data_IF_428938670969
#
_entry.id   IF_428938670969
#
_cell.length_a   1.000
_cell.length_b   1.000
_cell.length_c   1.000
_cell.angle_alpha   90.00
_cell.angle_beta   90.00
_cell.angle_gamma   90.00
#
_symmetry.space_group_name_H-M   'P 1'
#
loop_
_entity.id
_entity.type
_entity.pdbx_description
1 polymer ?
#
# COMPACT_ATOMS: atom_id res chain seq x y z
N UNK A 1 -21.95 -41.11 -20.91
CA UNK A 1 -21.73 -40.06 -21.45
C UNK A 1 -20.09 -40.22 -22.34
N UNK A 2 -19.78 -40.00 -23.11
CA UNK A 2 -18.80 -40.27 -24.10
C UNK A 2 -17.67 -39.65 -23.30
N UNK A 3 -16.65 -40.55 -22.69
CA UNK A 3 -15.21 -40.26 -22.79
C UNK A 3 -14.68 -38.93 -23.07
N UNK A 4 -14.78 -39.11 -24.86
CA UNK A 4 -14.29 -37.82 -25.28
C UNK A 4 -14.81 -36.43 -25.06
N UNK A 5 -16.24 -36.41 -24.72
CA UNK A 5 -17.07 -35.15 -24.11
C UNK A 5 -16.66 -34.67 -23.12
N UNK A 6 -16.32 -35.72 -22.14
CA UNK A 6 -15.84 -35.52 -20.21
C UNK A 6 -14.47 -35.08 -20.56
N UNK A 7 -13.50 -35.15 -21.44
CA UNK A 7 -12.49 -35.04 -20.83
C UNK A 7 -12.53 -33.27 -21.47
N UNK A 8 -12.90 -32.89 -22.72
CA UNK A 8 -13.20 -31.52 -23.40
C UNK A 8 -13.73 -30.38 -21.85
N UNK A 9 -14.70 -30.77 -21.75
CA UNK A 9 -15.65 -30.03 -20.33
C UNK A 9 -14.51 -29.64 -19.01
N UNK A 10 -13.50 -31.00 -18.69
CA UNK A 10 -12.67 -30.85 -17.48
C UNK A 10 -11.68 -29.64 -17.71
N UNK A 11 -10.88 -30.07 -18.87
CA UNK A 11 -9.97 -29.24 -19.41
C UNK A 11 -10.43 -27.24 -19.76
N UNK A 12 -11.79 -27.16 -20.11
CA UNK A 12 -12.34 -25.69 -19.95
C UNK A 12 -12.30 -25.35 -19.03
N UNK A 13 -12.92 -26.14 -17.80
CA UNK A 13 -12.58 -25.69 -16.23
C UNK A 13 -11.55 -25.79 -15.78
N UNK A 14 -10.34 -26.12 -15.81
CA UNK A 14 -9.29 -25.50 -15.82
C UNK A 14 -8.74 -24.73 -15.83
N UNK A 15 -8.67 -24.57 -17.39
CA UNK A 15 -8.06 -23.35 -18.00
C UNK A 15 -9.55 -21.99 -17.86
N UNK A 16 -10.58 -21.86 -17.37
CA UNK A 16 -11.54 -20.96 -16.84
C UNK A 16 -11.10 -20.97 -15.39
N UNK A 17 -10.94 -21.67 -14.33
CA UNK A 17 -10.11 -21.54 -13.06
C UNK A 17 -8.85 -20.79 -13.05
N UNK A 18 -7.97 -21.36 -14.09
CA UNK A 18 -6.20 -20.76 -13.87
C UNK A 18 -6.80 -19.31 -14.38
N UNK A 19 -7.20 -19.07 -15.67
CA UNK A 19 -7.41 -17.85 -15.79
C UNK A 19 -8.59 -16.90 -15.06
N UNK A 20 -9.29 -17.08 -14.64
CA UNK A 20 -9.95 -16.54 -13.50
C UNK A 20 -9.28 -16.31 -12.28
N UNK A 21 -8.15 -17.15 -11.59
CA UNK A 21 -7.21 -17.13 -10.94
C UNK A 21 -6.21 -15.97 -11.39
N UNK A 22 -5.38 -16.12 -12.14
CA UNK A 22 -4.77 -15.06 -13.25
C UNK A 22 -5.18 -13.63 -13.05
N UNK A 23 -6.71 -13.96 -13.44
CA UNK A 23 -6.97 -11.98 -13.85
C UNK A 23 -7.61 -11.08 -12.01
N UNK A 24 -7.77 -12.32 -11.28
CA UNK A 24 -8.08 -12.38 -9.71
C UNK A 24 -6.79 -11.84 -9.09
N UNK A 25 -5.63 -12.20 -9.06
CA UNK A 25 -4.58 -12.07 -8.79
C UNK A 25 -4.30 -10.88 -9.30
N UNK A 26 -4.57 -10.32 -10.54
CA UNK A 26 -4.13 -9.23 -10.87
C UNK A 26 -4.89 -7.72 -10.66
N UNK A 27 -6.34 -7.71 -10.05
CA UNK A 27 -7.17 -7.05 -9.53
C UNK A 27 -6.36 -6.02 -7.96
N UNK A 28 -5.43 -6.90 -7.30
CA UNK A 28 -5.64 -6.31 -6.14
C UNK A 28 -4.03 -5.95 -5.51
N UNK A 29 -2.91 -5.89 -6.06
CA UNK A 29 -1.62 -5.32 -6.19
C UNK A 29 -1.47 -4.42 -6.94
N UNK A 30 -0.65 -3.00 -6.40
CA UNK A 30 -0.24 -2.34 -8.01
C UNK A 30 1.15 -3.03 -8.19
N UNK A 31 2.13 -3.26 -7.71
CA UNK A 31 3.45 -3.90 -7.41
C UNK A 31 3.90 -5.11 -6.49
N UNK A 32 4.62 -5.37 -7.23
CA UNK A 32 5.54 -6.62 -6.29
C UNK A 32 6.93 -5.90 -5.85
N UNK A 33 7.37 -6.38 -4.59
CA UNK A 33 8.73 -6.24 -3.89
C UNK A 33 9.21 -7.96 -3.84
N UNK A 34 10.00 -8.51 -4.48
CA UNK A 34 10.51 -9.90 -5.06
C UNK A 34 8.93 -10.62 -4.82
N UNK A 35 8.87 -11.36 -4.03
CA UNK A 35 7.67 -12.12 -4.30
C UNK A 35 6.45 -11.94 -3.79
N UNK A 36 6.58 -10.68 -2.41
CA UNK A 36 5.85 -9.82 -1.89
C UNK A 36 4.85 -9.09 -2.38
N UNK A 37 3.48 -8.48 -2.15
CA UNK A 37 2.64 -8.05 -3.19
C UNK A 37 2.38 -6.75 -2.50
N UNK A 38 2.54 -5.98 -2.94
CA UNK A 38 2.00 -4.36 -2.77
C UNK A 38 0.60 -4.01 -2.87
N UNK A 39 0.03 -4.11 -1.54
CA UNK A 39 -1.70 -4.43 -2.27
C UNK A 39 -2.42 -3.03 -2.54
N UNK A 40 -3.37 -2.88 -3.48
CA UNK A 40 -3.98 -1.71 -3.76
C UNK A 40 -4.41 -0.04 -2.37
N UNK A 41 -4.56 -1.59 -1.56
CA UNK A 41 -4.74 -0.47 -0.30
C UNK A 41 -3.45 0.14 0.80
N UNK A 42 -2.68 -0.45 0.75
CA UNK A 42 -0.89 -0.11 1.18
C UNK A 42 -0.67 0.98 0.33
N UNK A 43 -0.47 0.79 -1.17
CA UNK A 43 -0.32 1.96 -1.92
C UNK A 43 -1.20 3.59 -1.85
N UNK A 44 -2.49 2.95 -1.40
CA UNK A 44 -3.44 4.28 -1.58
C UNK A 44 -3.40 5.09 -0.37
N UNK A 45 -2.98 4.23 0.73
CA UNK A 45 -2.48 4.74 2.14
C UNK A 45 -1.23 5.67 1.63
N UNK A 46 -0.22 5.49 1.30
CA UNK A 46 0.58 6.51 0.80
C UNK A 46 0.49 7.45 0.00
N UNK A 47 -0.38 7.09 -1.15
CA UNK A 47 -0.69 8.22 -2.31
C UNK A 47 -1.80 9.49 -1.62
N UNK A 48 -2.46 9.27 -1.04
CA UNK A 48 -3.70 9.38 -0.13
C UNK A 48 -2.99 10.62 0.70
N UNK A 49 -2.07 10.15 1.74
CA UNK A 49 -1.21 10.88 2.53
C UNK A 49 -0.39 12.06 1.63
N UNK A 50 0.76 11.45 0.89
CA UNK A 50 1.24 12.33 0.09
C UNK A 50 0.20 13.62 -0.84
N UNK A 51 -0.75 13.24 -1.54
CA UNK A 51 -1.70 14.08 -1.91
C UNK A 51 -2.11 14.91 -1.25
N UNK A 52 -2.56 14.69 0.27
CA UNK A 52 -2.98 15.96 1.34
C UNK A 52 -2.13 16.55 1.50
N UNK A 53 -0.71 16.44 1.85
CA UNK A 53 0.64 16.81 2.50
C UNK A 53 0.84 18.12 1.13
N UNK A 54 0.68 17.64 0.32
CA UNK A 54 1.20 18.19 -1.37
C UNK A 54 0.28 19.32 -1.36
N UNK A 55 -1.28 19.34 -1.21
CA UNK A 55 -2.48 19.71 -1.09
C UNK A 55 -2.29 21.10 0.30
N UNK A 56 -1.52 20.94 1.37
CA UNK A 56 -1.54 21.60 2.58
C UNK A 56 -0.36 22.78 2.07
N UNK A 57 0.74 21.80 1.75
CA UNK A 57 1.98 22.63 1.45
C UNK A 57 1.38 23.91 0.33
N UNK A 58 0.61 23.76 -0.75
CA UNK A 58 0.55 24.39 -1.52
C UNK A 58 -1.00 25.81 -1.07
N UNK A 59 -1.03 25.15 0.06
CA UNK A 59 -2.11 25.99 0.63
C UNK A 59 -3.65 25.73 -0.17
N UNK A 60 -3.35 24.50 -1.12
CA UNK A 60 -5.04 23.96 -1.64
C UNK A 60 -5.74 23.59 -0.73
N UNK A 61 -7.10 24.26 0.02
CA UNK A 61 -8.21 24.03 0.16
C UNK A 61 -9.36 23.73 0.46
N UNK A 62 -9.63 24.56 -1.20
CA UNK A 62 -10.91 24.53 -1.66
C UNK A 62 -11.05 23.81 -3.02
N UNK A 63 -12.06 23.01 -3.42
CA UNK A 63 -12.28 22.26 -4.40
C UNK A 63 -11.57 22.77 -6.13
N UNK A 64 -11.63 23.87 -6.22
CA UNK A 64 -11.20 24.44 -7.50
C UNK A 64 -9.34 24.28 -7.31
N UNK A 65 -8.74 25.06 -6.04
CA UNK A 65 -7.50 24.61 -5.62
C UNK A 65 -7.15 23.36 -5.88
N UNK A 66 -7.92 22.57 -5.60
CA UNK A 66 -7.07 21.14 -5.26
C UNK A 66 -6.94 20.82 -6.60
N UNK A 67 -8.11 21.04 -7.59
CA UNK A 67 -8.03 21.11 -8.81
C UNK A 67 -6.96 21.95 -9.74
N UNK A 68 -6.93 22.60 -9.53
CA UNK A 68 -5.94 23.49 -10.48
C UNK A 68 -4.56 22.77 -10.10
N UNK A 69 -4.02 22.43 -9.00
CA UNK A 69 -2.94 21.83 -8.32
C UNK A 69 -2.66 20.39 -9.48
N UNK A 70 -3.62 19.74 -9.50
CA UNK A 70 -3.57 18.49 -10.30
C UNK A 70 -3.55 18.81 -11.54
N UNK A 71 -4.52 19.34 -11.84
CA UNK A 71 -4.82 19.35 -13.60
C UNK A 71 -3.94 20.19 -14.11
N UNK A 72 -3.44 21.15 -13.51
CA UNK A 72 -2.99 21.97 -14.42
C UNK A 72 -1.60 22.82 -13.83
N UNK A 73 -0.58 21.78 -13.63
CA UNK A 73 0.93 21.85 -13.03
C UNK A 73 1.14 23.48 -13.82
N UNK A 74 1.78 24.15 -12.89
CA UNK A 74 2.64 24.82 -13.20
C UNK A 74 4.62 24.64 -12.90
N UNK A 75 4.77 24.65 -14.47
CA UNK A 75 5.91 23.95 -14.86
C UNK A 75 5.92 22.48 -15.42
N UNK A 76 7.10 22.31 -16.05
CA UNK A 76 6.65 20.96 -16.94
C UNK A 76 6.99 19.42 -16.58
N UNK A 77 6.25 19.60 -15.23
CA UNK A 77 6.83 17.88 -14.77
C UNK A 77 5.40 17.84 -14.34
N UNK A 78 4.66 16.33 -14.67
CA UNK A 78 3.43 16.26 -14.10
C UNK A 78 3.50 15.22 -12.61
N UNK A 79 2.72 16.58 -11.63
CA UNK A 79 2.53 16.71 -10.58
C UNK A 79 2.08 15.27 -9.66
N UNK A 80 0.86 14.53 -10.72
CA UNK A 80 0.69 13.37 -10.66
C UNK A 80 1.45 12.10 -10.87
N UNK A 81 2.06 12.14 -11.76
CA UNK A 81 3.59 11.25 -11.84
C UNK A 81 4.76 11.43 -10.53
N UNK A 82 4.80 12.28 -10.11
CA UNK A 82 5.64 12.52 -8.93
C UNK A 82 5.30 12.31 -8.11
N UNK A 83 4.03 12.01 -7.81
CA UNK A 83 3.05 11.95 -6.46
C UNK A 83 3.16 10.58 -6.48
N UNK A 84 2.91 10.21 -7.33
CA UNK A 84 2.82 8.73 -8.02
C UNK A 84 4.13 7.71 -7.51
N UNK A 85 4.99 8.30 -8.65
CA UNK A 85 6.32 7.27 -8.11
C UNK A 85 7.07 7.39 -6.59
N UNK A 86 6.66 8.25 -5.51
CA UNK A 86 6.46 9.16 -4.53
C UNK A 86 6.06 8.05 -3.34
N UNK A 87 4.79 7.70 -3.53
CA UNK A 87 3.97 6.61 -3.22
C UNK A 87 4.19 5.08 -3.24
N UNK A 88 4.97 5.08 -4.55
CA UNK A 88 5.11 3.66 -4.83
C UNK A 88 6.35 3.57 -4.28
N UNK A 89 7.89 4.60 -3.92
CA UNK A 89 8.98 4.41 -3.20
C UNK A 89 8.59 3.99 -1.21
N UNK A 90 8.04 4.92 -1.31
CA UNK A 90 7.31 4.41 0.37
C UNK A 90 6.88 3.27 0.12
N UNK A 91 6.16 2.89 -0.21
CA UNK A 91 5.16 1.79 -0.29
C UNK A 91 6.29 0.52 -0.55
N UNK A 92 7.05 0.66 -1.30
CA UNK A 92 8.71 -0.17 -1.57
C UNK A 92 9.14 -0.21 -0.04
N UNK A 93 9.94 0.54 0.61
CA UNK A 93 10.42 0.96 1.57
C UNK A 93 9.89 0.36 2.88
N UNK A 94 8.29 0.50 3.40
CA UNK A 94 7.74 -0.23 4.01
C UNK A 94 7.19 -1.70 3.73
N UNK A 95 7.39 -1.93 2.66
CA UNK A 95 7.22 -3.10 1.78
C UNK A 95 8.38 -4.33 2.50
N UNK A 96 9.34 -3.68 2.37
CA UNK A 96 10.88 -4.22 2.80
C UNK A 96 10.93 -4.60 4.04
N UNK A 97 10.51 -3.22 5.07
CA UNK A 97 10.55 -3.35 6.45
C UNK A 97 9.69 -4.68 6.66
N UNK A 98 8.32 -4.73 6.43
CA UNK A 98 7.62 -5.85 6.51
C UNK A 98 7.94 -7.38 6.23
N UNK A 99 8.85 -7.15 5.13
CA UNK A 99 9.41 -8.96 4.49
C UNK A 99 10.89 -9.16 5.55
N UNK A 100 11.32 -8.13 6.00
CA UNK A 100 12.40 -8.23 6.72
C UNK A 100 11.88 -8.81 8.41
N UNK A 101 11.34 -8.29 9.52
CA UNK A 101 10.90 -8.49 9.79
C UNK A 101 9.98 -9.98 9.56
N UNK A 102 9.37 -10.44 8.97
CA UNK A 102 8.86 -11.29 8.60
C UNK A 102 10.36 -12.54 8.66
N UNK A 103 11.15 -12.21 8.01
CA UNK A 103 12.41 -13.39 8.03
C UNK A 103 12.75 -13.47 9.02
N UNK A 104 13.20 -12.55 9.91
CA UNK A 104 13.46 -12.16 11.12
C UNK A 104 12.00 -13.01 12.25
N UNK A 105 11.12 -13.46 12.08
CA UNK A 105 9.89 -13.83 12.55
C UNK A 105 9.49 -13.22 13.46
N UNK A 106 9.71 -11.80 13.44
CA UNK A 106 9.38 -11.06 14.34
C UNK A 106 8.01 -10.21 14.06
N UNK A 107 7.11 -10.09 15.39
CA UNK A 107 5.63 -10.21 15.12
C UNK A 107 5.45 -9.23 16.68
N UNK A 108 4.39 -8.87 16.42
CA UNK A 108 3.37 -8.23 17.53
C UNK A 108 2.82 -9.45 18.64
N UNK A 109 3.11 -9.53 19.56
CA UNK A 109 2.73 -10.78 20.83
C UNK A 109 0.93 -10.69 20.73
N UNK A 110 0.13 -11.32 20.80
CA UNK A 110 -1.15 -11.52 21.15
C UNK A 110 -1.77 -10.26 22.20
N UNK A 111 -0.99 -9.88 22.83
CA UNK A 111 -1.38 -8.89 24.02
C UNK A 111 -1.33 -7.62 23.28
N UNK A 112 -0.44 -7.48 22.74
CA UNK A 112 0.27 -5.76 22.10
C UNK A 112 -1.00 -6.25 20.42
N UNK A 113 -0.77 -6.75 20.02
CA UNK A 113 -2.54 -7.23 18.68
C UNK A 113 -3.76 -6.88 19.49
N UNK A 114 -4.03 -7.30 20.19
CA UNK A 114 -5.61 -7.33 21.04
C UNK A 114 -5.38 -6.06 20.94
N UNK A 115 -4.20 -5.14 22.08
CA UNK A 115 -4.70 -4.16 22.41
C UNK A 115 -4.91 -2.96 21.20
N UNK A 116 -3.94 -2.79 20.29
CA UNK A 116 -3.82 -2.26 19.01
C UNK A 116 -5.67 -2.43 18.62
N UNK A 117 -6.00 -3.89 18.28
CA UNK A 117 -7.44 -3.68 17.84
C UNK A 117 -8.33 -3.22 18.33
N UNK A 118 -8.17 -3.10 19.87
CA UNK A 118 -9.31 -2.48 20.72
C UNK A 118 -9.20 -0.84 20.77
N UNK A 119 -8.00 -0.51 20.41
CA UNK A 119 -7.85 0.84 20.58
C UNK A 119 -8.69 1.37 18.91
N UNK A 120 -8.41 0.80 17.84
CA UNK A 120 -8.61 0.85 16.67
C UNK A 120 -10.14 0.63 16.49
N UNK A 121 -10.50 -0.14 17.12
CA UNK A 121 -12.71 -0.58 17.01
C UNK A 121 -13.04 0.53 17.73
N UNK A 122 -12.63 1.10 18.93
CA UNK A 122 -13.01 1.97 19.49
C UNK A 122 -13.29 3.21 18.63
N UNK A 123 -11.84 3.42 18.29
CA UNK A 123 -11.59 4.87 17.30
C UNK A 123 -12.89 4.56 16.39
N UNK A 124 -12.87 3.46 15.66
CA UNK A 124 -13.58 3.62 14.54
C UNK A 124 -15.31 2.94 14.64
N UNK A 125 -15.34 3.03 15.91
CA UNK A 125 -16.90 2.67 16.06
C UNK A 125 -17.58 4.07 16.05
N UNK A 126 -16.96 5.12 16.07
CA UNK A 126 -17.24 6.39 15.75
C UNK A 126 -17.59 6.51 14.30
N UNK A 127 -18.62 6.96 13.60
CA UNK A 127 -19.46 6.47 12.20
C UNK A 127 -18.17 8.10 11.50
N UNK A 128 -18.79 8.82 12.40
CA UNK A 128 -17.92 10.27 11.99
C UNK A 128 -16.63 10.58 11.84
N UNK A 129 -16.01 9.92 12.18
CA UNK A 129 -14.17 9.74 12.10
C UNK A 129 -13.77 8.68 11.28
N UNK A 130 -14.73 7.45 11.35
CA UNK A 130 -14.61 6.37 10.53
C UNK A 130 -14.66 6.90 8.92
N UNK A 131 -16.15 7.52 8.42
CA UNK A 131 -15.88 8.26 7.64
C UNK A 131 -15.22 9.68 6.48
N UNK A 132 -14.81 10.15 7.62
CA UNK A 132 -13.88 10.98 8.06
C UNK A 132 -11.91 10.35 6.89
N UNK A 133 -11.85 9.43 7.80
CA UNK A 133 -10.75 8.91 7.37
C UNK A 133 -10.99 8.41 6.12
N UNK A 134 -12.51 7.49 5.69
CA UNK A 134 -12.42 7.13 4.47
C UNK A 134 -12.44 7.65 3.00
N UNK A 135 -12.55 9.05 3.51
CA UNK A 135 -12.68 10.18 2.31
C UNK A 135 -11.04 10.77 2.74
N UNK A 136 -10.06 11.34 3.73
CA UNK A 136 -9.22 11.28 3.87
C UNK A 136 -8.19 10.52 3.03
N UNK A 137 -8.07 9.13 3.14
CA UNK A 137 -7.45 8.33 2.75
C UNK A 137 -7.84 7.12 1.78
N UNK A 138 -9.12 7.48 1.62
CA UNK A 138 -9.40 6.43 0.73
C UNK A 138 -9.82 4.96 0.71
N UNK A 139 -9.56 4.88 2.26
CA UNK A 139 -9.76 3.23 3.32
C UNK A 139 -11.11 3.17 3.71
N UNK A 140 -11.52 1.71 3.69
CA UNK A 140 -12.53 1.55 4.68
C UNK A 140 -11.72 1.13 6.03
N UNK A 141 -12.79 0.99 7.04
CA UNK A 141 -12.34 0.50 8.21
C UNK A 141 -11.44 -0.70 8.34
N UNK A 142 -11.81 -1.58 7.70
CA UNK A 142 -10.83 -3.12 7.65
C UNK A 142 -9.19 -2.43 7.02
N UNK A 143 -9.03 -2.02 5.78
CA UNK A 143 -7.97 -1.45 5.43
C UNK A 143 -7.28 -0.80 5.94
N UNK A 144 -7.84 0.20 7.13
CA UNK A 144 -7.23 0.92 8.01
C UNK A 144 -6.47 0.32 8.92
N UNK A 145 -7.52 -0.56 9.41
CA UNK A 145 -6.83 -1.60 10.52
C UNK A 145 -5.76 -1.93 10.20
N UNK A 146 -5.61 -2.37 9.16
CA UNK A 146 -4.43 -3.84 8.37
C UNK A 146 -3.40 -2.97 8.16
N UNK A 147 -3.63 -1.82 7.68
CA UNK A 147 -2.57 -0.36 7.51
C UNK A 147 -1.67 -0.03 9.41
N UNK A 148 -2.63 0.13 9.93
CA UNK A 148 -2.10 0.63 11.31
C UNK A 148 -1.15 -0.66 12.00
N UNK A 149 -1.99 -2.01 11.86
CA UNK A 149 -1.36 -2.56 12.97
C UNK A 149 0.01 -3.27 12.09
N UNK A 150 -0.15 -3.23 10.83
CA UNK A 150 1.40 -3.30 9.57
C UNK A 150 2.38 -2.05 10.26
N UNK A 151 2.19 -0.98 10.45
CA UNK A 151 2.92 0.03 11.05
C UNK A 151 3.27 -0.03 12.48
N UNK A 152 2.78 -0.61 13.12
CA UNK A 152 2.79 -0.97 14.69
C UNK A 152 3.84 -2.23 14.19
N UNK A 153 3.95 -3.01 13.56
CA UNK A 153 4.94 -4.26 13.42
C UNK A 153 6.05 -3.67 12.92
N UNK A 154 6.00 -2.69 11.68
CA UNK A 154 7.48 -2.03 11.28
C UNK A 154 8.06 -0.89 12.49
N UNK A 155 7.32 -0.14 13.26
CA UNK A 155 7.94 1.09 14.10
C UNK A 155 8.80 -0.40 15.33
N UNK A 156 7.72 -1.14 16.05
CA UNK A 156 8.21 -2.16 16.64
C UNK A 156 9.96 -2.68 16.17
N UNK A 157 9.89 -3.25 15.15
CA UNK A 157 10.67 -4.15 14.48
C UNK A 157 12.20 -2.61 13.92
N UNK A 158 11.93 -1.77 13.81
CA UNK A 158 12.43 -0.90 13.76
C UNK A 158 13.63 -0.27 15.42
N UNK A 159 12.41 -0.12 16.18
CA UNK A 159 12.78 -0.03 17.33
C UNK A 159 13.80 -0.66 18.04
N UNK A 160 13.71 -2.51 17.85
CA UNK A 160 13.89 -3.30 18.11
C UNK A 160 15.38 -3.71 17.31
N UNK A 161 15.63 -3.51 16.23
CA UNK A 161 16.52 -3.16 15.07
C UNK A 161 17.68 -2.42 16.12
N UNK A 162 17.57 -1.02 15.83
CA UNK A 162 18.16 -0.14 16.50
C UNK A 162 18.81 -0.60 17.73
N UNK A 163 17.72 -0.97 18.73
CA UNK A 163 18.23 -1.93 20.43
C UNK A 163 19.50 -2.84 20.03
N UNK A 164 19.16 -4.05 18.81
CA UNK A 164 20.16 -5.09 18.82
C UNK A 164 20.86 -4.62 18.23
N UNK A 165 21.24 -4.18 17.59
CA UNK A 165 22.47 -3.43 16.34
C UNK A 165 23.26 -2.43 17.43
N UNK A 166 22.39 -1.56 18.14
CA UNK A 166 22.91 -0.55 18.71
C UNK A 166 23.38 0.96 17.70
N UNK A 167 22.54 0.79 17.10
CA UNK A 167 22.30 1.91 15.89
C UNK A 167 21.67 3.23 16.20
N UNK A 168 21.62 4.09 15.55
CA UNK A 168 20.58 4.68 15.38
C UNK A 168 20.18 4.90 14.15
N UNK A 169 19.10 6.03 14.27
CA UNK A 169 17.84 6.05 12.85
C UNK A 169 18.74 6.47 11.32
N UNK A 170 19.65 6.99 11.65
CA UNK A 170 20.96 7.58 10.35
C UNK A 170 21.17 6.62 9.59
N UNK A 171 21.84 5.30 10.79
CA UNK A 171 22.51 4.12 10.06
C UNK A 171 21.81 3.23 9.72
N UNK A 172 20.16 3.15 10.61
CA UNK A 172 19.09 2.21 9.96
C UNK A 172 18.70 2.50 8.71
N UNK A 173 18.24 4.10 8.72
CA UNK A 173 18.27 4.70 7.08
C UNK A 173 19.47 4.43 5.77
N UNK A 174 20.21 4.14 6.21
CA UNK A 174 21.58 3.74 5.16
C UNK A 174 20.95 1.97 4.95
N UNK A 175 21.01 1.61 5.86
CA UNK A 175 20.65 0.06 5.95
C UNK A 175 19.06 -0.21 5.14
N UNK A 176 18.39 0.75 5.32
CA UNK A 176 16.88 0.45 4.58
C UNK A 176 17.37 0.90 2.86
N UNK A 177 18.03 1.83 2.66
CA UNK A 177 18.75 2.20 1.37
C UNK A 177 19.22 0.74 0.67
N UNK A 178 20.41 0.09 1.40
CA UNK A 178 21.24 -1.12 1.09
C UNK A 178 20.38 -2.05 0.39
N UNK A 179 18.95 -2.87 1.52
CA UNK A 179 17.80 -3.19 1.22
C UNK A 179 16.67 -3.25 -0.03
N UNK A 180 16.98 -1.55 -0.03
CA UNK A 180 16.22 -0.64 -1.34
C UNK A 180 16.66 -0.90 -2.77
N UNK A 181 17.84 -1.21 -2.86
CA UNK A 181 18.93 -0.94 -4.06
C UNK A 181 19.18 -2.72 -3.96
N UNK A 182 19.13 -3.72 -3.17
CA UNK A 182 19.25 -5.01 -3.35
C UNK A 182 18.29 -5.89 -4.52
N UNK A 183 19.07 -6.19 -5.98
CA UNK A 183 17.87 -7.06 -6.48
C UNK A 183 16.82 -7.83 -6.17
N UNK A 184 16.70 -8.39 -4.72
CA UNK A 184 15.63 -8.70 -4.57
C UNK A 184 14.58 -8.44 -4.58
N UNK A 185 15.00 -7.11 -4.35
CA UNK A 185 13.79 -6.15 -3.95
C UNK A 185 13.44 -4.97 -4.92
N UNK A 186 13.67 -5.71 -5.99
CA UNK A 186 13.30 -5.09 -7.07
C UNK A 186 11.55 -4.77 -7.57
N UNK A 187 11.16 -3.53 -7.82
CA UNK A 187 9.99 -3.08 -8.18
C UNK A 187 9.38 -3.97 -9.36
N UNK A 188 8.67 -4.65 -9.25
CA UNK A 188 7.64 -5.31 -10.20
C UNK A 188 6.33 -4.60 -10.66
N UNK A 189 6.31 -3.55 -11.02
CA UNK A 189 4.94 -2.99 -11.22
C UNK A 189 3.60 -3.53 -12.14
N UNK A 190 2.39 -3.74 -11.74
CA UNK A 190 1.13 -4.05 -12.37
C UNK A 190 0.51 -2.41 -12.92
N UNK A 191 1.42 -2.04 -13.79
CA UNK A 191 1.15 -0.57 -14.26
C UNK A 191 -0.31 -0.21 -14.66
N UNK A 192 -1.01 -1.56 -15.24
CA UNK A 192 -2.98 -1.04 -15.22
C UNK A 192 -3.25 -0.90 -14.09
N UNK A 193 -3.16 -1.94 -13.04
CA UNK A 193 -3.88 -1.48 -11.93
C UNK A 193 -3.15 -0.19 -11.11
N UNK A 194 -1.59 -0.10 -11.08
CA UNK A 194 -1.42 1.13 -10.72
C UNK A 194 -1.78 2.28 -11.19
N UNK A 195 -1.88 2.65 -12.29
CA UNK A 195 -2.66 3.76 -13.17
C UNK A 195 -4.14 3.34 -12.99
N UNK A 196 -4.82 2.49 -13.19
CA UNK A 196 -6.45 2.65 -12.26
C UNK A 196 -6.42 3.21 -10.79
N UNK A 197 -5.75 2.91 -10.11
CA UNK A 197 -5.17 3.16 -8.57
C UNK A 197 -4.99 4.81 -8.79
N UNK A 198 -4.34 5.11 -9.03
CA UNK A 198 -3.98 6.15 -8.79
C UNK A 198 -4.88 7.33 -9.48
N UNK A 199 -5.10 7.51 -10.44
CA UNK A 199 -6.41 7.71 -11.42
C UNK A 199 -7.79 7.96 -10.50
N UNK A 200 -8.05 6.80 -9.87
CA UNK A 200 -9.02 6.63 -9.15
C UNK A 200 -9.11 7.60 -7.62
N UNK A 201 -7.75 7.61 -7.13
CA UNK A 201 -7.17 8.55 -6.14
C UNK A 201 -6.82 9.91 -6.30
N UNK A 202 -6.10 10.53 -7.15
CA UNK A 202 -6.02 11.56 -7.56
C UNK A 202 -6.62 12.35 -8.99
N UNK A 203 -7.52 11.67 -9.25
CA UNK A 203 -8.12 12.89 -10.43
C UNK A 203 -10.07 12.91 -10.30
N UNK A 204 -10.30 11.82 -9.01
CA UNK A 204 -12.05 11.83 -8.79
C UNK A 204 -11.52 12.26 -7.55
N UNK A 205 -12.13 13.44 -7.71
CA UNK A 205 -12.42 14.71 -6.63
C UNK A 205 -14.10 13.66 -6.29
N UNK A 206 -14.41 13.10 -4.75
CA UNK A 206 -15.68 12.62 -4.29
C UNK A 206 -16.57 13.61 -3.96
#
# INVERSE_FOLDING_TARGET
MNKKISVIIIAVIVIGTLIGYFIWEFGNYVAKVGNHKILNHEYTFFLRTLKKTAEAEAGAYSEKEIKELWENPAGGEDPVAIIMNRALEYAKEFKIQLIMAERERFKLSDSELSQIRQSLDNLLDDKEYANFLKNALGLNPRQYKDMMIKRKLVEKYVDNYLQTHSVDMSQYNEKLSEWKNDPAFNLVKNERVLQKVTNKNMILLQ
#
